data_IF_684416334846
#
_entry.id   IF_684416334846
#
_cell.length_a   1.000
_cell.length_b   1.000
_cell.length_c   1.000
_cell.angle_alpha   90.00
_cell.angle_beta   90.00
_cell.angle_gamma   90.00
#
_symmetry.space_group_name_H-M   'P 1'
#
loop_
_entity.id
_entity.type
_entity.pdbx_description
1 polymer ?
#
# COMPACT_ATOMS: atom_id res chain seq x y z
N UNK A 1 9.74 -2.86 -7.43
CA UNK A 1 8.15 -3.39 -7.26
C UNK A 1 7.96 -3.58 -6.24
N UNK A 2 6.16 -3.18 -5.61
CA UNK A 2 5.96 -3.32 -4.01
C UNK A 2 5.50 -4.83 -3.67
N UNK A 3 6.22 -5.11 -2.79
CA UNK A 3 6.20 -6.46 -2.06
C UNK A 3 5.29 -6.44 -0.64
N UNK A 4 5.10 -7.00 -0.13
CA UNK A 4 4.59 -7.34 1.38
C UNK A 4 5.65 -7.27 2.29
N UNK A 5 6.94 -7.52 2.03
CA UNK A 5 7.60 -7.32 3.13
C UNK A 5 8.22 -5.66 3.06
N UNK A 6 8.31 -4.99 2.05
CA UNK A 6 8.18 -3.74 2.01
C UNK A 6 7.15 -2.80 2.52
N UNK A 7 5.73 -3.69 2.36
CA UNK A 7 4.90 -2.61 3.02
C UNK A 7 4.97 -2.76 4.59
N UNK A 8 5.02 -3.52 5.06
CA UNK A 8 5.24 -4.02 6.45
C UNK A 8 6.88 -2.92 6.36
N UNK A 9 7.34 -3.09 6.49
CA UNK A 9 8.70 -2.36 6.35
C UNK A 9 8.42 -0.67 6.52
N UNK A 10 7.40 -0.53 5.67
CA UNK A 10 6.83 0.83 5.71
C UNK A 10 6.18 1.13 6.78
N UNK A 11 5.62 0.49 7.50
CA UNK A 11 4.75 0.74 8.48
C UNK A 11 2.98 0.09 8.44
N UNK A 12 2.76 -0.17 7.54
CA UNK A 12 1.77 -0.90 6.74
C UNK A 12 1.09 -2.24 7.61
N UNK A 13 0.71 -2.00 7.92
CA UNK A 13 -0.25 -3.10 8.46
C UNK A 13 -1.03 -4.09 7.79
N UNK A 14 -1.36 -5.88 7.66
CA UNK A 14 -1.60 -6.60 7.05
C UNK A 14 -3.19 -6.60 7.60
N UNK A 15 -4.03 -6.79 6.67
CA UNK A 15 -5.42 -7.05 7.39
C UNK A 15 -6.24 -8.23 7.96
N UNK A 16 -6.55 -8.52 8.85
CA UNK A 16 -6.54 -9.74 9.17
C UNK A 16 -8.31 -9.95 8.24
N UNK A 17 -7.76 -11.65 8.16
CA UNK A 17 -9.24 -12.15 6.71
C UNK A 17 -9.23 -11.55 5.82
N UNK A 18 -8.42 -10.62 5.46
CA UNK A 18 -8.55 -9.77 3.85
C UNK A 18 -7.02 -9.94 3.24
N UNK A 19 -6.94 -10.75 2.62
CA UNK A 19 -6.29 -11.36 2.14
C UNK A 19 -5.36 -10.07 1.04
N UNK A 20 -3.70 -9.54 1.12
CA UNK A 20 -3.41 -8.74 0.41
C UNK A 20 -3.68 -7.39 0.48
N UNK A 21 -4.28 -7.21 1.42
CA UNK A 21 -5.16 -6.10 2.02
C UNK A 21 -4.03 -5.35 3.19
N UNK A 22 -4.05 -4.08 3.76
CA UNK A 22 -3.04 -3.19 4.58
C UNK A 22 -3.64 -1.99 4.51
N UNK A 23 -3.32 -1.41 6.09
CA UNK A 23 -3.28 -0.23 6.49
C UNK A 23 -2.60 0.71 7.08
N UNK A 24 -2.47 1.65 7.25
CA UNK A 24 -1.59 2.80 6.75
C UNK A 24 -2.61 3.88 7.26
N UNK A 25 -2.36 3.86 8.96
CA UNK A 25 -2.84 5.33 9.38
C UNK A 25 -4.32 6.19 8.96
N UNK A 26 -5.10 5.02 8.91
CA UNK A 26 -6.54 5.43 8.41
C UNK A 26 -7.03 4.89 7.20
N UNK A 27 -6.07 5.13 5.97
CA UNK A 27 -5.90 4.52 4.60
C UNK A 27 -5.85 3.33 4.74
N UNK A 28 -6.81 2.65 3.66
CA UNK A 28 -7.07 1.16 3.59
C UNK A 28 -5.99 0.54 1.75
N UNK A 29 -5.61 -0.06 1.65
CA UNK A 29 -5.49 -0.41 0.10
C UNK A 29 -5.02 -1.86 -0.12
N UNK A 30 -4.50 -2.11 -1.26
CA UNK A 30 -4.33 -3.63 -1.32
C UNK A 30 -3.10 -3.77 -2.72
N UNK A 31 -2.62 -4.95 -2.09
CA UNK A 31 -1.52 -5.16 -2.93
C UNK A 31 -1.72 -6.37 -4.32
N UNK A 32 -1.53 -5.95 -5.43
CA UNK A 32 -1.77 -6.84 -5.87
C UNK A 32 -0.26 -7.32 -6.83
N UNK A 33 -0.38 -8.66 -6.15
CA UNK A 33 1.13 -9.63 -5.91
C UNK A 33 1.85 -9.79 -7.26
N UNK A 34 0.64 -10.55 -8.47
CA UNK A 34 1.07 -10.62 -9.74
C UNK A 34 1.59 -9.65 -10.41
N UNK A 35 1.53 -8.36 -10.33
CA UNK A 35 1.83 -7.09 -11.10
C UNK A 35 3.00 -6.46 -9.57
N UNK A 36 2.65 -6.38 -8.66
CA UNK A 36 3.66 -5.97 -7.61
C UNK A 36 3.28 -4.41 -7.37
N UNK A 37 1.79 -3.99 -7.77
CA UNK A 37 1.33 -3.08 -7.28
C UNK A 37 0.30 -2.29 -6.29
N UNK A 38 0.47 -1.39 -5.88
CA UNK A 38 -0.40 -1.14 -4.71
C UNK A 38 -1.28 -0.60 -4.99
N UNK A 39 -2.91 -0.02 -4.44
CA UNK A 39 -3.57 0.36 -4.77
C UNK A 39 -4.54 1.03 -3.51
N UNK A 40 -5.19 1.71 -3.14
CA UNK A 40 -5.55 2.68 -2.43
C UNK A 40 -6.81 2.79 -2.37
N UNK A 41 -7.84 2.76 -1.66
CA UNK A 41 -9.38 2.12 -1.71
C UNK A 41 -10.13 3.68 -1.94
N UNK A 42 -10.39 3.85 -2.74
CA UNK A 42 -10.91 5.27 -3.32
C UNK A 42 -10.51 5.69 -4.00
N UNK A 43 -8.98 5.49 -4.44
CA UNK A 43 -7.95 5.92 -5.44
C UNK A 43 -7.99 5.39 -6.97
N UNK A 44 -7.96 5.63 -7.67
CA UNK A 44 -7.81 4.93 -9.39
C UNK A 44 -6.43 4.28 -9.69
N UNK A 45 -5.62 5.17 -9.19
CA UNK A 45 -4.36 5.54 -9.63
C UNK A 45 -3.12 4.04 -8.97
N UNK A 46 -2.83 3.06 -10.00
CA UNK A 46 -2.21 1.86 -9.17
C UNK A 46 -0.48 2.79 -9.24
N UNK A 47 0.01 1.96 -7.63
CA UNK A 47 1.02 2.49 -7.50
C UNK A 47 2.18 1.43 -7.50
N UNK A 48 3.42 1.64 -9.03
CA UNK A 48 3.97 0.85 -9.17
C UNK A 48 5.47 0.50 -8.23
N UNK A 49 5.62 2.12 -8.34
CA UNK A 49 7.21 2.53 -7.51
C UNK A 49 6.94 2.46 -6.48
N UNK A 50 8.06 2.50 -5.61
CA UNK A 50 8.58 3.07 -4.29
C UNK A 50 8.75 3.99 -4.06
N UNK A 51 8.97 4.79 -4.45
CA UNK A 51 8.76 6.25 -4.58
C UNK A 51 7.10 6.82 -5.03
N UNK A 52 6.83 6.77 -5.61
CA UNK A 52 5.33 6.83 -5.70
C UNK A 52 4.23 6.36 -4.66
N UNK A 53 5.04 5.80 -3.83
CA UNK A 53 4.25 5.20 -2.58
C UNK A 53 4.66 5.85 -1.31
N UNK A 54 5.86 5.91 -1.44
CA UNK A 54 6.47 7.26 -0.33
C UNK A 54 6.07 8.35 -0.46
N UNK A 55 6.18 8.68 -1.53
CA UNK A 55 5.46 9.85 -1.60
C UNK A 55 4.05 10.32 -1.47
N UNK A 56 2.96 9.12 -1.61
CA UNK A 56 1.47 9.31 -1.04
C UNK A 56 1.68 9.21 -0.16
N UNK A 57 2.17 8.11 0.97
CA UNK A 57 2.55 8.17 2.44
C UNK A 57 2.69 9.60 2.92
N UNK A 58 3.82 10.05 2.55
CA UNK A 58 4.33 11.45 3.22
C UNK A 58 2.71 12.62 3.02
N UNK A 59 1.89 12.36 1.80
CA UNK A 59 0.70 13.35 1.79
C UNK A 59 -0.78 12.15 2.91
N UNK A 60 -0.44 11.18 3.28
CA UNK A 60 -1.09 11.07 4.38
C UNK A 60 -1.15 11.53 5.35
N UNK A 61 0.42 10.93 5.95
CA UNK A 61 0.94 11.81 7.32
C UNK A 61 1.36 13.33 7.25
N UNK A 62 0.81 13.88 6.13
CA UNK A 62 0.53 15.68 6.32
C UNK A 62 -0.78 16.23 7.03
#
# INVERSE_FOLDING_TARGET
MITHDLLLELGFESVPNRLQAYHYKGVIGWLNVEVGTFHFDGYATSIITQNDLRFLMWLIDY
#
